data_IF_311880538386
#
_entry.id   IF_311880538386
#
_cell.length_a   1.000
_cell.length_b   1.000
_cell.length_c   1.000
_cell.angle_alpha   90.00
_cell.angle_beta   90.00
_cell.angle_gamma   90.00
#
_symmetry.space_group_name_H-M   'P 1'
#
loop_
_entity.id
_entity.type
_entity.pdbx_description
1 polymer ?
#
# COMPACT_ATOMS: atom_id res chain seq x y z
N UNK A 1 -14.45 -4.73 -7.60
CA UNK A 1 -14.43 -5.99 -8.09
C UNK A 1 -16.50 -6.08 -8.32
N UNK A 2 -17.24 -5.44 -7.30
CA UNK A 2 -18.41 -5.42 -7.30
C UNK A 2 -18.86 -4.45 -8.15
N UNK A 3 -18.33 -3.59 -8.78
CA UNK A 3 -18.69 -2.94 -9.79
C UNK A 3 -18.13 -3.25 -11.22
N UNK A 4 -17.67 -4.26 -11.54
CA UNK A 4 -16.73 -4.80 -12.63
C UNK A 4 -17.47 -6.62 -13.25
N UNK A 5 -18.05 -7.17 -12.54
CA UNK A 5 -18.55 -8.15 -12.77
C UNK A 5 -20.34 -8.39 -11.49
N UNK A 6 -20.95 -9.02 -12.00
CA UNK A 6 -22.32 -9.28 -11.13
C UNK A 6 -21.94 -10.85 -11.08
N UNK A 7 -20.77 -11.86 -11.22
CA UNK A 7 -20.62 -13.05 -10.58
C UNK A 7 -19.31 -13.08 -10.70
N UNK A 8 -18.47 -14.22 -9.79
CA UNK A 8 -17.60 -14.46 -9.24
C UNK A 8 -16.96 -15.98 -8.75
N UNK A 9 -16.23 -16.46 -9.29
CA UNK A 9 -15.96 -17.76 -8.99
C UNK A 9 -14.38 -17.60 -8.28
N UNK A 10 -14.07 -18.22 -7.02
CA UNK A 10 -13.18 -18.28 -5.80
C UNK A 10 -12.28 -19.50 -6.47
N UNK A 11 -10.94 -19.27 -6.33
CA UNK A 11 -10.17 -20.71 -6.91
C UNK A 11 -9.45 -20.42 -5.17
N UNK A 12 -9.19 -21.42 -4.74
CA UNK A 12 -8.43 -21.99 -3.25
C UNK A 12 -7.66 -23.31 -3.75
N UNK A 13 -6.80 -23.69 -2.92
CA UNK A 13 -5.68 -24.73 -3.07
C UNK A 13 -4.00 -24.44 -2.28
N UNK A 14 -3.08 -25.01 -2.89
CA UNK A 14 -2.14 -24.59 -2.21
C UNK A 14 -0.86 -24.32 -3.42
N UNK A 15 -0.69 -23.52 -3.40
CA UNK A 15 0.69 -22.74 -4.65
C UNK A 15 1.37 -24.13 -4.84
N UNK A 16 1.35 -24.14 -6.68
CA UNK A 16 2.57 -24.93 -6.79
C UNK A 16 1.90 -26.88 -6.92
N UNK A 17 0.81 -26.55 -6.08
CA UNK A 17 0.57 -28.19 -6.06
C UNK A 17 -1.10 -28.14 -6.49
N UNK A 18 -2.02 -27.61 -6.22
CA UNK A 18 -3.32 -28.13 -6.92
C UNK A 18 -4.31 -26.67 -6.84
N UNK A 19 -5.30 -26.40 -7.19
CA UNK A 19 -6.12 -25.23 -6.98
C UNK A 19 -7.69 -25.96 -7.54
N UNK A 20 -8.99 -25.58 -6.58
CA UNK A 20 -10.08 -25.70 -6.69
C UNK A 20 -10.77 -24.73 -6.87
N UNK A 21 -11.48 -25.01 -8.13
CA UNK A 21 -12.52 -23.83 -8.05
C UNK A 21 -13.71 -24.09 -7.72
N UNK A 22 -14.24 -23.11 -7.47
CA UNK A 22 -15.43 -22.88 -6.64
C UNK A 22 -16.83 -22.89 -8.05
N UNK A 23 -18.23 -22.94 -7.53
CA UNK A 23 -19.36 -22.67 -7.93
C UNK A 23 -19.27 -21.11 -8.00
N UNK A 24 -19.96 -20.76 -9.62
CA UNK A 24 -20.28 -19.40 -9.29
C UNK A 24 -20.96 -18.63 -8.30
N UNK A 25 -20.80 -17.46 -7.65
CA UNK A 25 -21.65 -17.05 -6.42
C UNK A 25 -21.49 -15.98 -7.15
N UNK A 26 -22.91 -14.76 -6.09
CA UNK A 26 -22.99 -13.25 -6.39
C UNK A 26 -21.27 -12.32 -6.06
N UNK A 27 -20.74 -11.74 -6.32
CA UNK A 27 -19.74 -10.76 -5.88
C UNK A 27 -19.96 -10.55 -4.31
N UNK A 28 -21.28 -10.04 -3.56
CA UNK A 28 -21.09 -9.90 -2.26
C UNK A 28 -20.62 -11.02 -1.29
N UNK A 29 -21.57 -12.44 -2.25
CA UNK A 29 -21.50 -13.58 -1.37
C UNK A 29 -19.81 -14.12 -1.62
N UNK A 30 -19.52 -13.96 -2.87
CA UNK A 30 -18.06 -14.14 -2.97
C UNK A 30 -16.77 -13.54 -1.86
N UNK A 31 -17.25 -12.31 -2.37
CA UNK A 31 -15.91 -11.53 -1.78
C UNK A 31 -16.12 -11.42 -0.05
N UNK A 32 -17.05 -11.63 0.45
CA UNK A 32 -17.67 -11.90 1.79
C UNK A 32 -17.04 -13.05 2.21
N UNK A 33 -17.13 -14.13 1.89
CA UNK A 33 -16.60 -15.67 2.03
C UNK A 33 -15.38 -15.87 1.47
N UNK A 34 -14.64 -14.91 0.59
CA UNK A 34 -13.29 -14.71 0.34
C UNK A 34 -12.54 -13.74 2.24
N UNK A 35 -13.12 -13.02 2.17
CA UNK A 35 -12.67 -12.24 3.14
C UNK A 35 -12.71 -13.23 4.84
N UNK A 36 -14.10 -13.86 4.98
CA UNK A 36 -14.37 -14.62 6.36
C UNK A 36 -13.03 -15.83 6.69
N UNK A 37 -12.61 -16.02 5.11
CA UNK A 37 -11.41 -17.01 5.00
C UNK A 37 -12.40 -18.50 5.21
N UNK A 38 -13.65 -18.82 4.62
CA UNK A 38 -14.44 -19.92 5.01
C UNK A 38 -15.58 -20.11 3.95
N UNK A 39 -15.45 -21.12 3.39
CA UNK A 39 -16.45 -21.27 2.03
C UNK A 39 -17.36 -22.32 2.38
N UNK A 40 -18.41 -21.75 2.90
CA UNK A 40 -19.65 -22.55 3.62
C UNK A 40 -20.21 -23.61 2.82
N UNK A 41 -20.48 -24.07 1.59
CA UNK A 41 -21.21 -24.54 0.80
C UNK A 41 -20.19 -25.42 0.56
N UNK A 42 -18.98 -25.25 0.20
CA UNK A 42 -17.28 -26.74 0.07
C UNK A 42 -17.23 -26.93 1.30
N UNK A 43 -18.03 -26.29 3.03
CA UNK A 43 -17.41 -26.73 4.17
C UNK A 43 -15.78 -26.54 4.20
N UNK A 44 -15.13 -25.96 3.39
CA UNK A 44 -13.62 -25.57 3.44
C UNK A 44 -12.79 -24.45 3.85
N UNK A 45 -12.32 -24.08 4.99
CA UNK A 45 -11.45 -22.97 5.60
C UNK A 45 -9.88 -22.90 4.54
N UNK A 46 -9.71 -21.62 3.73
CA UNK A 46 -9.02 -21.43 3.15
C UNK A 46 -8.28 -20.74 4.04
N UNK A 47 -8.42 -19.85 4.88
CA UNK A 47 -7.26 -19.41 5.51
C UNK A 47 -8.02 -19.29 7.04
N UNK A 48 -7.19 -19.27 7.84
CA UNK A 48 -7.38 -19.51 9.68
C UNK A 48 -7.55 -18.22 10.30
N UNK A 49 -7.54 -17.28 9.58
CA UNK A 49 -8.13 -15.91 9.77
C UNK A 49 -9.35 -14.83 9.12
N UNK A 50 -10.30 -14.25 9.92
CA UNK A 50 -10.90 -13.30 8.66
C UNK A 50 -9.86 -11.75 8.98
N UNK A 51 -10.52 -11.48 7.47
CA UNK A 51 -9.82 -9.94 7.24
C UNK A 51 -10.86 -9.33 7.42
N UNK A 52 -11.01 -8.56 8.78
CA UNK A 52 -12.16 -7.35 9.17
C UNK A 52 -11.54 -5.91 9.10
N UNK A 53 -12.03 -5.30 8.15
CA UNK A 53 -11.43 -4.02 8.07
C UNK A 53 -12.24 -2.90 9.09
N UNK A 54 -11.41 -2.46 10.08
CA UNK A 54 -11.69 -2.12 11.19
C UNK A 54 -11.65 -0.41 10.75
N UNK A 55 -13.15 -0.05 11.04
CA UNK A 55 -12.85 1.74 10.87
C UNK A 55 -12.28 2.46 11.95
N UNK A 56 -11.24 2.53 11.65
CA UNK A 56 -10.41 3.46 12.86
C UNK A 56 -10.86 4.89 12.69
N UNK A 57 -11.91 4.76 13.11
CA UNK A 57 -12.59 6.32 13.07
C UNK A 57 -10.87 6.34 14.32
N UNK A 58 -10.08 7.14 14.02
CA UNK A 58 -9.10 8.10 14.86
C UNK A 58 -10.08 8.73 15.72
N UNK A 59 -10.40 8.43 17.09
CA UNK A 59 -10.71 9.42 17.94
C UNK A 59 -9.47 9.80 18.47
N UNK A 60 -9.24 10.81 18.05
CA UNK A 60 -7.95 11.53 17.51
C UNK A 60 -7.80 12.20 19.62
N UNK A 61 -7.90 11.04 20.37
CA UNK A 61 -7.38 11.32 21.54
C UNK A 61 -6.40 12.27 22.22
N UNK A 62 -5.16 12.04 20.92
CA UNK A 62 -3.68 12.63 21.57
C UNK A 62 -3.24 13.42 20.36
N UNK A 63 -2.72 14.50 20.94
CA UNK A 63 -1.92 15.21 19.42
C UNK A 63 -0.70 14.60 19.81
N UNK A 64 -0.33 13.97 18.75
CA UNK A 64 0.92 13.29 18.42
C UNK A 64 1.73 14.29 17.85
N UNK A 65 3.42 14.82 18.12
CA UNK A 65 4.23 15.30 17.94
C UNK A 65 4.50 15.47 16.34
N UNK A 66 4.57 16.67 15.78
CA UNK A 66 5.89 16.34 14.39
C UNK A 66 6.58 15.54 13.97
N UNK A 67 6.33 14.97 13.38
CA UNK A 67 7.67 13.45 12.84
C UNK A 67 8.83 14.27 12.17
N UNK A 68 7.98 15.10 10.78
CA UNK A 68 8.35 15.29 9.52
C UNK A 68 7.71 16.37 9.01
N UNK A 69 8.35 17.52 8.47
CA UNK A 69 7.66 18.45 7.64
C UNK A 69 8.51 18.92 6.34
N UNK A 70 7.90 19.47 5.48
CA UNK A 70 8.40 20.11 4.37
C UNK A 70 8.10 21.70 4.23
N UNK A 71 8.95 22.25 3.64
CA UNK A 71 8.12 23.72 2.60
C UNK A 71 7.74 23.23 1.32
N UNK A 72 6.97 24.12 1.40
CA UNK A 72 6.82 23.91 -0.29
C UNK A 72 8.07 23.90 -1.27
N UNK A 73 7.57 23.05 -2.02
CA UNK A 73 8.80 22.55 -3.31
C UNK A 73 8.23 22.40 -4.64
N UNK A 74 8.81 22.50 -5.74
CA UNK A 74 8.78 22.02 -6.71
C UNK A 74 9.90 21.45 -7.62
N UNK A 75 9.59 20.29 -8.36
CA UNK A 75 10.33 19.47 -9.02
C UNK A 75 10.06 19.47 -10.35
N UNK A 76 11.09 19.83 -11.26
CA UNK A 76 10.48 19.64 -12.88
C UNK A 76 11.33 18.41 -13.64
N UNK A 77 11.28 17.14 -13.98
CA UNK A 77 11.63 16.09 -14.45
C UNK A 77 10.98 15.89 -16.14
N UNK A 78 11.99 16.35 -16.87
CA UNK A 78 11.10 16.94 -18.29
C UNK A 78 10.43 17.28 -18.56
N UNK A 79 9.10 16.73 -19.13
CA UNK A 79 8.28 18.15 -19.23
C UNK A 79 7.33 17.65 -18.08
N UNK A 80 7.54 17.12 -17.34
CA UNK A 80 6.35 17.16 -16.05
C UNK A 80 7.13 17.86 -15.08
N UNK A 81 6.09 18.58 -14.18
CA UNK A 81 6.53 19.24 -12.81
C UNK A 81 5.97 19.14 -12.10
N UNK A 82 6.15 18.83 -10.82
CA UNK A 82 5.19 18.61 -9.61
C UNK A 82 5.78 19.72 -8.81
N UNK A 83 4.41 20.38 -8.27
CA UNK A 83 4.49 21.36 -6.80
C UNK A 83 4.00 20.68 -5.87
N UNK A 84 4.46 20.29 -5.00
CA UNK A 84 3.75 20.05 -3.30
C UNK A 84 4.22 21.39 -2.53
N UNK A 85 2.85 21.31 -1.92
CA UNK A 85 2.19 22.52 -0.80
C UNK A 85 2.98 21.98 0.37
N UNK A 86 3.38 22.70 1.20
CA UNK A 86 4.03 22.46 2.53
C UNK A 86 3.17 21.36 3.36
N UNK A 87 3.28 20.21 4.38
CA UNK A 87 2.89 19.56 5.08
C UNK A 87 3.58 18.94 6.09
N UNK A 88 3.39 18.16 7.07
CA UNK A 88 3.75 17.00 8.08
C UNK A 88 3.25 16.26 8.04
N UNK A 89 4.01 15.36 8.69
CA UNK A 89 3.45 13.95 9.06
C UNK A 89 3.69 13.75 10.55
N UNK A 90 2.71 13.17 11.68
CA UNK A 90 2.55 12.93 12.73
C UNK A 90 3.42 11.67 13.18
N UNK A 91 3.77 11.61 14.09
CA UNK A 91 4.56 10.44 14.77
C UNK A 91 3.24 9.47 14.83
N UNK A 92 3.20 8.37 14.59
CA UNK A 92 2.45 7.04 14.63
C UNK A 92 1.25 7.42 13.80
N UNK A 93 1.23 8.11 12.66
CA UNK A 93 0.30 8.21 11.76
C UNK A 93 0.51 7.71 10.34
N UNK A 94 -0.69 7.03 9.72
CA UNK A 94 -0.65 6.54 8.75
C UNK A 94 -1.25 7.39 7.22
N UNK A 95 -0.12 8.18 6.88
CA UNK A 95 -1.07 9.14 5.40
C UNK A 95 -1.03 8.38 4.20
N UNK A 96 -2.09 8.43 3.64
CA UNK A 96 -2.72 7.48 2.07
C UNK A 96 -1.87 8.54 1.62
N UNK A 97 -1.63 8.37 0.46
CA UNK A 97 -1.24 8.99 -1.20
C UNK A 97 -2.03 8.84 -2.44
N UNK A 98 -3.23 9.33 -2.40
CA UNK A 98 -4.00 9.08 -3.56
C UNK A 98 -4.16 9.83 -4.73
N UNK A 99 -4.28 9.44 -5.91
CA UNK A 99 -4.06 10.17 -7.06
C UNK A 99 -3.86 9.36 -8.47
N UNK A 100 -4.61 9.42 -9.51
CA UNK A 100 -4.17 8.68 -10.77
C UNK A 100 -2.78 8.78 -11.26
N UNK A 101 -2.50 8.13 -11.73
CA UNK A 101 -0.77 7.57 -12.12
C UNK A 101 -0.37 9.09 -12.88
N UNK A 102 0.69 8.91 -12.81
CA UNK A 102 1.46 9.96 -13.49
C UNK A 102 1.44 11.21 -12.60
N UNK A 103 0.88 11.68 -12.16
CA UNK A 103 0.13 12.65 -10.73
C UNK A 103 1.31 12.83 -10.16
N UNK A 104 2.99 12.21 -10.46
CA UNK A 104 3.76 12.66 -9.40
C UNK A 104 4.15 11.89 -8.38
N UNK A 105 3.10 10.80 -7.59
CA UNK A 105 3.29 10.63 -6.51
C UNK A 105 4.17 9.66 -5.80
N UNK A 106 5.29 9.15 -6.78
CA UNK A 106 6.08 8.01 -6.69
C UNK A 106 6.91 9.33 -6.39
N UNK A 107 7.24 10.45 -6.97
CA UNK A 107 8.10 11.50 -7.11
C UNK A 107 8.07 12.12 -5.71
N UNK A 108 7.11 12.63 -5.25
CA UNK A 108 6.70 13.33 -4.34
C UNK A 108 7.42 12.31 -3.19
N UNK A 109 7.29 11.21 -3.08
CA UNK A 109 7.89 10.03 -2.05
C UNK A 109 9.33 10.20 -2.53
N UNK A 110 9.81 9.77 -3.66
CA UNK A 110 11.49 9.83 -3.79
C UNK A 110 12.16 11.12 -3.22
N UNK A 111 11.27 12.68 -3.34
CA UNK A 111 12.04 13.62 -2.83
C UNK A 111 11.75 13.50 -1.28
N UNK A 112 10.66 13.41 -0.65
CA UNK A 112 10.72 13.20 0.99
C UNK A 112 12.06 12.39 1.71
N UNK A 113 12.27 10.74 0.61
CA UNK A 113 12.81 9.92 0.97
C UNK A 113 13.95 10.36 0.62
N UNK A 114 14.35 11.59 0.15
CA UNK A 114 15.51 12.32 -0.08
C UNK A 114 16.55 11.26 -1.51
N UNK A 115 15.95 10.77 -2.03
CA UNK A 115 15.98 9.31 -3.60
C UNK A 115 16.74 10.63 -4.37
N UNK A 116 15.30 11.90 -4.21
CA UNK A 116 16.01 12.69 -5.48
C UNK A 116 15.55 14.03 -4.67
N UNK A 117 16.77 14.77 -4.98
CA UNK A 117 16.87 16.48 -4.72
C UNK A 117 16.12 17.16 -5.65
N UNK A 118 14.97 18.31 -4.36
CA UNK A 118 14.46 19.51 -5.36
C UNK A 118 15.12 20.33 -4.64
N UNK A 119 15.21 21.60 -5.74
CA UNK A 119 16.80 22.45 -5.17
C UNK A 119 15.89 22.90 -4.17
N UNK A 120 14.69 23.33 -4.23
CA UNK A 120 13.88 24.48 -2.76
C UNK A 120 13.35 23.53 -1.64
N UNK A 121 13.52 22.02 -1.84
CA UNK A 121 13.09 20.97 -0.47
C UNK A 121 13.64 21.48 0.49
N UNK A 122 13.24 21.58 1.75
CA UNK A 122 13.46 21.42 2.53
C UNK A 122 12.80 20.53 3.58
N UNK A 123 13.46 19.49 4.01
CA UNK A 123 12.98 18.06 4.44
C UNK A 123 13.35 18.37 6.33
N UNK A 124 12.48 19.00 7.43
CA UNK A 124 13.16 18.64 8.43
C UNK A 124 12.16 18.27 9.39
N UNK A 125 12.54 17.61 10.47
CA UNK A 125 14.08 16.85 10.98
C UNK A 125 14.45 15.92 9.85
N UNK A 126 15.70 15.83 9.86
CA UNK A 126 16.53 14.44 8.94
C UNK A 126 16.20 13.24 9.76
N UNK A 127 15.24 12.83 9.07
CA UNK A 127 15.09 11.18 9.78
C UNK A 127 15.25 9.83 9.19
N UNK A 128 15.55 8.52 9.74
CA UNK A 128 15.80 7.67 9.26
C UNK A 128 14.85 6.69 8.01
N UNK A 129 14.63 6.62 6.77
CA UNK A 129 13.60 6.77 5.56
C UNK A 129 13.92 4.95 5.48
N UNK A 130 12.92 4.02 5.81
CA UNK A 130 13.15 2.70 5.19
C UNK A 130 12.09 3.06 3.71
N UNK A 131 13.11 3.59 2.34
CA UNK A 131 12.16 3.10 1.42
C UNK A 131 12.10 2.03 0.44
N UNK A 132 10.57 1.20 0.22
CA UNK A 132 10.08 0.46 -0.87
C UNK A 132 10.10 0.77 -2.05
N UNK A 133 10.85 0.57 -3.02
CA UNK A 133 10.47 1.08 -4.40
C UNK A 133 9.10 0.03 -5.17
N UNK A 134 8.70 1.18 -5.89
CA UNK A 134 7.43 0.33 -6.31
C UNK A 134 7.59 -0.32 -7.66
N UNK A 135 8.66 -0.75 -7.79
CA UNK A 135 9.52 -1.78 -9.31
C UNK A 135 10.82 -2.40 -8.10
N UNK A 136 10.59 -3.92 -7.49
CA UNK A 136 11.61 -4.41 -7.09
C UNK A 136 12.47 -4.45 -8.29
N UNK A 137 14.21 -4.56 -8.15
CA UNK A 137 15.12 -5.11 -8.68
C UNK A 137 15.48 -5.77 -8.36
N UNK A 138 15.95 -7.04 -8.46
CA UNK A 138 16.50 -8.21 -8.08
C UNK A 138 18.13 -8.75 -7.91
N UNK A 139 18.81 -7.14 -8.01
CA UNK A 139 20.30 -7.02 -7.80
C UNK A 139 21.07 -7.54 -6.95
N UNK A 140 20.45 -8.68 -6.33
CA UNK A 140 21.46 -9.35 -5.36
C UNK A 140 21.57 -10.50 -5.28
N UNK A 141 23.16 -10.87 -5.38
CA UNK A 141 23.36 -12.34 -6.10
C UNK A 141 23.63 -13.15 -4.81
N UNK A 142 22.21 -13.37 -4.18
CA UNK A 142 22.27 -14.45 -2.65
C UNK A 142 20.45 -14.82 -2.68
N UNK A 143 21.16 -15.22 -1.75
CA UNK A 143 19.43 -15.96 -1.06
C UNK A 143 18.87 -15.30 -0.54
N UNK A 144 17.50 -15.04 -0.28
CA UNK A 144 16.50 -13.96 0.37
C UNK A 144 16.83 -14.13 1.84
N UNK A 145 17.29 -15.20 2.15
CA UNK A 145 18.26 -15.48 3.70
C UNK A 145 19.35 -14.55 4.40
N UNK A 146 20.42 -14.65 3.16
CA UNK A 146 21.11 -13.50 3.03
C UNK A 146 21.20 -12.06 2.76
N UNK A 147 19.66 -11.99 2.55
CA UNK A 147 19.53 -10.41 1.48
C UNK A 147 19.15 -9.36 3.16
N UNK A 148 18.11 -10.65 3.86
CA UNK A 148 17.29 -9.99 5.35
C UNK A 148 18.12 -10.51 6.50
N UNK A 149 18.99 -11.10 6.95
CA UNK A 149 19.89 -11.48 7.74
C UNK A 149 21.51 -10.93 7.52
#
# INVERSE_FOLDING_TARGET
>A
MDWISDSIHLVYGQSGAYGVTVKQKSSNKAINEFLAGYLPEENVRIRPYSIDFQEKGFVRTQISPEMVNWNEFSITLGDFTLNANPGNIETSSVVGVLGGNALGKTTFVKVLASVIEANDAKIEPKVRIAYKPQYISSDFNGSVSELIY
#
